data_IF_379360203899
#
_entry.id   IF_379360203899
#
_cell.length_a   1.000
_cell.length_b   1.000
_cell.length_c   1.000
_cell.angle_alpha   90.00
_cell.angle_beta   90.00
_cell.angle_gamma   90.00
#
_symmetry.space_group_name_H-M   'P 1'
#
loop_
_entity.id
_entity.type
_entity.pdbx_description
1 polymer ?
#
# COMPACT_ATOMS: atom_id res chain seq x y z
N UNK A 1 6.37 3.40 14.37
CA UNK A 1 5.21 2.21 13.92
C UNK A 1 5.12 2.14 12.83
N UNK A 2 6.07 3.31 11.39
CA UNK A 2 6.22 2.96 9.98
C UNK A 2 7.73 2.98 9.42
N UNK A 3 8.61 2.50 10.70
CA UNK A 3 10.20 2.17 10.31
C UNK A 3 10.59 1.69 9.74
N UNK A 4 9.69 0.25 9.68
CA UNK A 4 10.35 -1.00 8.75
C UNK A 4 9.87 -0.43 7.07
N UNK A 5 8.48 0.25 7.02
CA UNK A 5 8.35 0.40 5.51
C UNK A 5 9.34 1.54 4.92
N UNK A 6 9.52 2.43 6.06
CA UNK A 6 10.52 3.79 5.21
C UNK A 6 11.99 3.49 4.69
N UNK A 7 12.26 1.95 5.55
CA UNK A 7 13.78 1.80 5.64
C UNK A 7 13.70 0.59 3.76
N UNK A 8 12.58 -0.04 3.92
CA UNK A 8 12.51 -0.59 2.69
C UNK A 8 12.34 -0.01 1.37
N UNK A 9 11.69 1.50 1.29
CA UNK A 9 11.63 2.34 0.66
C UNK A 9 12.89 3.52 -0.12
N UNK A 10 13.66 3.38 1.15
CA UNK A 10 14.98 3.71 0.89
C UNK A 10 15.79 2.95 0.56
N UNK A 11 15.47 1.81 0.95
CA UNK A 11 16.42 0.54 0.08
C UNK A 11 15.93 0.08 -1.37
N UNK A 12 14.82 0.76 -1.81
CA UNK A 12 14.20 0.41 -2.96
C UNK A 12 14.07 1.67 -4.11
N UNK A 13 15.33 2.91 -3.32
CA UNK A 13 14.64 4.18 -4.16
C UNK A 13 13.94 4.70 -4.70
N UNK A 14 12.83 4.61 -4.22
CA UNK A 14 11.56 5.52 -4.01
C UNK A 14 11.86 7.20 -3.57
N UNK A 15 12.62 7.32 -3.00
CA UNK A 15 12.53 8.51 -2.00
C UNK A 15 12.62 9.84 -3.35
N UNK A 16 13.37 9.19 -3.83
CA UNK A 16 13.25 10.06 -5.61
C UNK A 16 11.67 10.55 -6.23
N UNK A 17 11.43 9.30 -6.59
CA UNK A 17 10.12 9.33 -6.48
C UNK A 17 9.22 10.26 -5.70
N UNK A 18 9.17 9.95 -4.37
CA UNK A 18 8.27 11.02 -3.64
C UNK A 18 9.10 12.25 -3.60
N UNK A 19 10.41 12.38 -4.29
CA UNK A 19 10.32 14.14 -3.76
C UNK A 19 10.11 14.31 -5.54
N UNK A 20 9.71 13.79 -6.69
CA UNK A 20 9.23 14.51 -7.55
C UNK A 20 8.11 15.51 -7.11
N UNK A 21 7.79 16.71 -8.25
CA UNK A 21 6.82 17.28 -8.17
C UNK A 21 5.49 17.21 -7.94
N UNK A 22 5.37 15.61 -8.55
CA UNK A 22 4.21 15.16 -9.01
C UNK A 22 3.19 14.37 -7.83
N UNK A 23 1.76 14.69 -7.51
CA UNK A 23 1.01 14.23 -6.58
C UNK A 23 1.10 12.82 -6.65
N UNK A 24 1.55 12.21 -5.48
CA UNK A 24 1.82 10.37 -4.89
C UNK A 24 0.70 10.01 -4.11
N UNK A 25 -0.17 9.14 -4.35
CA UNK A 25 -0.75 8.42 -3.27
C UNK A 25 -0.07 7.39 -2.45
N UNK A 26 0.14 7.33 -0.91
CA UNK A 26 1.12 6.40 -0.84
C UNK A 26 0.48 5.35 0.30
N UNK A 27 0.48 4.51 0.42
CA UNK A 27 -0.14 3.54 1.17
C UNK A 27 0.72 2.88 2.45
N UNK A 28 1.24 3.47 3.68
CA UNK A 28 2.11 3.24 4.60
C UNK A 28 1.25 1.75 5.63
N UNK A 29 2.18 0.94 5.27
CA UNK A 29 1.89 -0.18 6.13
C UNK A 29 2.15 -0.13 7.40
N UNK A 30 1.70 -0.04 8.88
CA UNK A 30 2.26 -0.26 9.91
C UNK A 30 3.34 -1.03 10.38
N UNK A 31 4.44 -0.85 11.20
CA UNK A 31 4.99 -2.18 11.90
C UNK A 31 4.59 -3.47 12.06
N UNK A 32 3.31 -3.23 12.51
CA UNK A 32 2.14 -4.70 13.26
C UNK A 32 1.90 -5.41 11.81
N UNK A 33 1.53 -4.28 11.20
CA UNK A 33 1.38 -5.18 9.63
C UNK A 33 2.11 -5.85 8.94
N UNK A 34 3.75 -5.68 8.76
CA UNK A 34 4.84 -6.33 8.76
C UNK A 34 4.99 -7.65 9.35
N UNK A 35 4.59 -7.15 11.07
CA UNK A 35 4.47 -8.80 11.75
C UNK A 35 3.32 -9.90 11.28
N UNK A 36 2.20 -9.25 10.86
CA UNK A 36 1.13 -10.47 10.70
C UNK A 36 1.50 -10.69 9.31
N UNK A 37 2.03 -10.00 8.63
CA UNK A 37 2.75 -10.35 6.90
C UNK A 37 3.56 -11.87 6.84
N UNK A 38 4.70 -11.44 8.10
CA UNK A 38 5.34 -12.57 8.36
C UNK A 38 4.79 -14.00 8.88
N UNK A 39 4.01 -13.61 9.77
CA UNK A 39 2.95 -15.04 10.15
C UNK A 39 2.02 -15.73 9.52
N UNK A 40 1.45 -14.37 8.12
CA UNK A 40 0.01 -15.52 7.71
C UNK A 40 0.86 -15.66 5.97
N UNK A 41 2.49 -15.22 5.60
CA UNK A 41 2.61 -15.15 4.04
C UNK A 41 3.71 -16.55 4.06
N UNK A 42 4.20 -17.11 3.70
CA UNK A 42 4.92 -18.69 3.16
C UNK A 42 6.26 -17.71 3.15
N UNK A 43 6.90 -18.72 3.57
CA UNK A 43 8.53 -18.07 3.72
C UNK A 43 9.21 -17.92 2.44
N UNK A 44 8.23 -18.62 1.35
CA UNK A 44 9.02 -18.23 -0.41
C UNK A 44 8.87 -17.50 -0.34
N UNK A 45 7.52 -16.47 -0.41
CA UNK A 45 6.84 -15.18 -0.89
C UNK A 45 8.06 -13.96 0.30
N UNK A 46 8.18 -14.58 1.58
CA UNK A 46 9.38 -13.73 2.30
C UNK A 46 10.31 -13.48 1.29
N UNK A 47 11.02 -14.40 1.14
CA UNK A 47 12.41 -15.08 0.33
C UNK A 47 12.35 -13.88 -0.60
N UNK A 48 11.64 -13.93 -1.87
CA UNK A 48 10.73 -13.22 -2.73
C UNK A 48 11.38 -11.93 -2.36
N UNK A 49 10.58 -11.72 -1.46
CA UNK A 49 10.41 -10.12 -0.87
C UNK A 49 11.72 -9.75 -0.17
N UNK A 50 12.54 -10.17 0.19
CA UNK A 50 13.59 -9.69 0.73
C UNK A 50 14.82 -9.53 -0.52
N UNK A 51 14.70 -10.83 -1.48
CA UNK A 51 15.67 -10.63 -2.42
C UNK A 51 15.19 -9.31 -3.77
N UNK A 52 14.22 -9.01 -3.78
CA UNK A 52 13.32 -7.93 -5.38
C UNK A 52 12.05 -7.06 -3.72
N UNK A 53 12.56 -6.27 -2.86
CA UNK A 53 11.85 -5.40 -2.31
C UNK A 53 10.99 -4.28 -3.37
N UNK A 54 11.40 -3.79 -3.93
CA UNK A 54 10.86 -2.88 -4.94
C UNK A 54 9.77 -2.79 -5.93
N UNK A 55 9.30 -4.14 -5.95
CA UNK A 55 7.79 -3.97 -7.12
C UNK A 55 6.45 -3.65 -5.45
N UNK A 56 6.99 -4.82 -4.09
CA UNK A 56 6.09 -4.34 -3.28
C UNK A 56 5.69 -3.12 -3.15
N UNK A 57 7.05 -2.24 -2.73
CA UNK A 57 7.00 -0.71 -2.12
C UNK A 57 6.37 0.18 -3.42
N UNK A 58 6.86 -0.30 -4.54
CA UNK A 58 6.01 0.68 -5.55
C UNK A 58 4.58 0.23 -6.02
N UNK A 59 4.03 -1.18 -5.29
CA UNK A 59 2.48 -1.48 -5.55
C UNK A 59 2.27 -0.41 -4.51
N UNK A 60 2.32 -0.14 -3.19
CA UNK A 60 1.95 0.78 -2.37
C UNK A 60 1.45 2.55 -2.75
N UNK A 61 2.37 2.54 -3.92
CA UNK A 61 2.21 3.87 -4.65
C UNK A 61 1.56 3.68 -5.53
N UNK A 62 0.20 4.85 -5.64
CA UNK A 62 -0.33 5.01 -6.63
C UNK A 62 0.08 6.57 -6.97
N UNK A 63 -0.44 6.69 -8.11
CA UNK A 63 0.09 7.96 -9.34
C UNK A 63 -1.71 8.90 -9.26
N UNK A 64 -1.37 10.22 -8.61
CA UNK A 64 -2.47 10.94 -8.74
C UNK A 64 -2.53 11.34 -6.66
N UNK A 65 -3.74 12.06 -6.69
CA UNK A 65 -3.86 12.64 -5.41
C UNK A 65 -5.40 12.17 -4.90
N UNK A 66 -5.36 10.68 -4.03
CA UNK A 66 -6.75 10.23 -3.44
C UNK A 66 -6.48 10.42 -1.92
N UNK A 67 -7.96 11.18 -1.44
CA UNK A 67 -8.20 11.48 -0.45
C UNK A 67 -9.22 10.12 -0.27
N UNK A 68 -9.20 10.16 1.38
CA UNK A 68 -10.45 8.87 1.98
C UNK A 68 -11.23 8.97 1.51
N UNK A 69 -11.83 10.66 1.39
CA UNK A 69 -13.14 10.85 0.32
C UNK A 69 -13.93 10.77 -0.54
N UNK A 70 -12.49 10.49 -1.47
CA UNK A 70 -12.64 10.24 -3.13
C UNK A 70 -12.40 9.07 -3.15
N UNK A 71 -11.68 8.02 -2.35
CA UNK A 71 -12.51 6.65 -2.30
C UNK A 71 -14.01 6.07 -2.30
N UNK A 72 -14.26 5.72 -3.15
CA UNK A 72 -15.45 4.59 -3.68
C UNK A 72 -15.60 3.05 -3.65
N UNK A 73 -16.29 2.63 -3.36
CA UNK A 73 -16.61 1.29 -3.79
C UNK A 73 -16.78 0.71 -5.16
N UNK A 74 -15.76 -0.26 -5.47
CA UNK A 74 -15.30 -0.48 -6.80
C UNK A 74 -14.42 0.03 -7.57
N UNK A 75 -13.69 1.29 -7.07
CA UNK A 75 -12.95 2.42 -7.70
C UNK A 75 -11.63 1.51 -7.80
N UNK A 76 -10.79 1.19 -9.22
CA UNK A 76 -9.29 0.91 -9.15
C UNK A 76 -8.86 1.75 -9.49
N UNK A 77 -7.46 2.02 -8.94
CA UNK A 77 -6.29 2.58 -9.39
C UNK A 77 -5.32 2.06 -10.14
N UNK A 78 -4.40 2.34 -10.95
CA UNK A 78 -3.11 1.60 -11.62
C UNK A 78 -2.07 2.19 -10.52
N UNK A 79 -1.43 1.30 -9.74
CA UNK A 79 -0.22 1.59 -8.75
C UNK A 79 0.77 1.58 -9.74
N UNK A 80 1.89 2.14 -9.29
CA UNK A 80 3.43 2.42 -9.87
C UNK A 80 4.43 0.81 -10.21
N UNK A 81 3.47 -0.12 -9.46
CA UNK A 81 4.34 -1.57 -9.61
C UNK A 81 3.25 -2.18 -11.03
N UNK A 82 2.41 -0.80 -11.70
CA UNK A 82 2.32 -1.64 -13.02
C UNK A 82 0.66 -2.05 -12.72
N UNK A 83 0.22 -3.29 -11.75
CA UNK A 83 -0.77 -3.48 -11.59
C UNK A 83 -2.02 -2.59 -10.28
N UNK A 84 -3.06 -3.06 -10.89
CA UNK A 84 -4.27 -2.18 -10.12
C UNK A 84 -4.45 -2.40 -9.14
N UNK A 85 -4.93 -1.94 -8.18
CA UNK A 85 -5.41 -1.41 -6.72
C UNK A 85 -6.83 -2.04 -6.99
N UNK A 86 -7.67 -2.49 -6.13
CA UNK A 86 -9.18 -2.40 -6.51
C UNK A 86 -9.91 -1.54 -4.80
N UNK A 87 -10.36 -0.62 -4.58
CA UNK A 87 -10.92 -0.37 -3.51
C UNK A 87 -12.76 -0.51 -2.84
N UNK A 88 -12.70 -1.38 -1.48
CA UNK A 88 -14.23 -1.74 -1.55
C UNK A 88 -14.19 -0.96 -0.18
N UNK A 89 -15.48 -0.52 -0.09
CA UNK A 89 -16.36 -0.20 1.06
C UNK A 89 -17.34 -1.25 1.30
N UNK A 90 -16.71 -1.45 2.84
CA UNK A 90 -17.43 -2.32 3.36
C UNK A 90 -18.39 -2.07 4.15
N UNK A 91 -19.72 -2.66 4.32
CA UNK A 91 -20.66 -1.61 5.48
C UNK A 91 -20.84 -1.50 6.62
N UNK A 92 -19.71 -2.23 7.06
CA UNK A 92 -19.78 -2.44 8.67
C UNK A 92 -19.14 -1.68 9.05
N UNK A 93 -19.44 -0.17 8.89
CA UNK A 93 -18.75 1.10 10.11
C UNK A 93 -17.29 1.73 9.08
N UNK A 94 -18.03 2.25 8.06
CA UNK A 94 -17.30 3.84 7.54
C UNK A 94 -15.77 3.25 7.33
N UNK A 95 -14.94 2.17 7.30
CA UNK A 95 -13.86 1.08 7.52
C UNK A 95 -13.65 0.81 5.81
N UNK A 96 -13.01 2.14 5.06
CA UNK A 96 -12.18 1.74 3.76
C UNK A 96 -11.19 0.58 3.68
N UNK A 97 -11.75 -0.48 3.09
CA UNK A 97 -11.16 -1.71 2.69
C UNK A 97 -10.27 -1.93 1.56
N UNK A 98 -8.89 -2.05 1.37
CA UNK A 98 -8.37 -2.06 0.32
C UNK A 98 -8.24 -3.61 -0.20
N UNK A 99 -8.85 -3.68 -1.39
CA UNK A 99 -9.11 -5.16 -1.56
C UNK A 99 -7.90 -5.36 -3.33
N UNK A 100 -7.27 -6.10 -2.66
CA UNK A 100 -6.18 -7.06 -3.91
C UNK A 100 -6.87 -7.71 -4.32
N UNK A 101 -6.45 -7.57 -5.70
CA UNK A 101 -7.14 -8.60 -7.13
C UNK A 101 -8.66 -8.86 -6.55
N UNK A 102 -9.33 -7.97 -6.14
CA UNK A 102 -10.78 -8.29 -6.18
C UNK A 102 -11.33 -9.51 -4.93
N UNK A 103 -9.55 -8.79 -3.47
CA UNK A 103 -9.88 -9.89 -2.64
C UNK A 103 -9.34 -11.17 -2.03
N UNK A 104 -8.94 -11.54 -3.44
CA UNK A 104 -7.75 -12.65 -3.56
C UNK A 104 -6.26 -12.57 -3.01
N UNK A 105 -5.70 -11.65 -2.81
CA UNK A 105 -4.36 -11.60 -2.33
C UNK A 105 -4.63 -10.50 -1.35
N UNK A 106 -5.63 -10.16 -0.34
CA UNK A 106 -5.88 -9.67 1.19
C UNK A 106 -6.34 -7.93 1.34
N UNK A 107 -7.06 -8.29 2.04
CA UNK A 107 -8.01 -6.78 2.45
C UNK A 107 -7.05 -6.03 3.38
N UNK A 108 -6.65 -4.85 3.23
CA UNK A 108 -5.90 -3.54 4.17
C UNK A 108 -7.36 -2.94 4.25
N UNK A 109 -7.12 -2.48 5.89
CA UNK A 109 -7.57 -1.47 6.09
C UNK A 109 -7.06 -0.29 6.59
N UNK A 110 -7.73 1.13 6.35
CA UNK A 110 -7.08 2.20 6.81
C UNK A 110 -7.40 2.20 8.18
N UNK A 111 -5.83 2.54 8.62
CA UNK A 111 -5.55 2.69 10.13
C UNK A 111 -5.70 4.12 10.38
N UNK A 112 -6.10 4.85 10.75
CA UNK A 112 -5.67 6.45 11.43
C UNK A 112 -6.32 6.77 10.24
N UNK A 113 -5.81 8.44 10.32
CA UNK A 113 -6.01 9.41 9.15
C UNK A 113 -5.27 9.83 8.63
N UNK A 114 -5.85 10.57 7.24
CA UNK A 114 -4.96 10.22 5.79
C UNK A 114 -3.84 11.38 6.98
N UNK A 115 -2.76 11.01 6.47
CA UNK A 115 -1.57 12.40 6.66
C UNK A 115 -1.51 13.25 5.14
N UNK A 116 -1.55 14.28 5.41
CA UNK A 116 -1.27 15.37 3.92
C UNK A 116 0.07 15.56 3.92
N UNK A 117 1.12 15.25 2.89
CA UNK A 117 2.68 15.32 2.49
C UNK A 117 2.36 16.42 1.32
N UNK A 118 3.77 17.01 1.30
CA UNK A 118 3.72 18.10 0.50
C UNK A 118 3.73 17.82 -1.14
N UNK A 119 3.44 16.67 -1.37
CA UNK A 119 3.67 15.90 -2.93
C UNK A 119 2.55 14.80 -3.15
N UNK A 120 1.15 14.59 -1.92
CA UNK A 120 0.40 14.16 -1.86
C UNK A 120 -0.21 13.42 -0.35
N UNK A 121 -0.66 12.46 -0.57
CA UNK A 121 -1.27 11.63 0.93
C UNK A 121 -0.83 10.66 1.27
N UNK A 122 -0.62 10.69 2.39
CA UNK A 122 -0.08 9.01 3.31
C UNK A 122 -1.42 8.36 3.66
N UNK A 123 -1.81 7.42 3.66
CA UNK A 123 -2.62 6.32 4.07
C UNK A 123 -1.93 5.26 5.02
N UNK A 124 -2.12 5.50 6.34
CA UNK A 124 -1.87 4.44 7.06
C UNK A 124 -2.68 3.22 6.92
N UNK A 125 -1.43 2.03 6.92
CA UNK A 125 -3.12 0.81 6.57
C UNK A 125 -2.10 -0.54 7.67
N UNK A 126 -3.50 -1.11 8.40
CA UNK A 126 -3.41 -2.67 9.13
C UNK A 126 -2.64 -3.85 8.34
N UNK A 127 -2.33 -3.52 7.07
CA UNK A 127 -1.77 -4.81 6.11
C UNK A 127 -0.85 -4.33 5.67
N UNK A 128 0.27 -5.45 4.51
CA UNK A 128 0.88 -5.24 3.33
C UNK A 128 0.51 -5.29 2.31
N UNK A 129 0.17 -4.78 1.42
CA UNK A 129 -0.30 -5.10 -0.04
C UNK A 129 0.61 -5.60 -0.81
N UNK A 130 0.43 -6.79 -1.73
CA UNK A 130 1.21 -7.64 -1.81
C UNK A 130 0.98 -7.62 -3.45
N UNK A 131 2.46 -7.44 -4.69
CA UNK A 131 1.46 -7.55 -5.58
C UNK A 131 1.35 -8.86 -5.66
N UNK A 132 0.79 -9.60 -6.93
CA UNK A 132 0.04 -10.35 -7.20
C UNK A 132 1.57 -11.49 -8.07
N UNK A 133 1.98 -12.63 -7.83
CA UNK A 133 3.00 -13.05 -8.61
C UNK A 133 2.44 -13.17 -9.90
N UNK A 134 3.11 -12.87 -10.98
CA UNK A 134 2.63 -13.04 -12.24
C UNK A 134 2.93 -14.29 -12.66
#
# INVERSE_FOLDING_TARGET
>A
DLTTFLDGMQAAGLFDILSADTPHTLFAPTDRAFEQLVENTSGELLKKLDEDPAPLFKYHLIDGYLATTSIQDGLTLKTLAGTPLTFAAQPDGDKLQLLINNGQAGAAALVGQELAARNGVIHVIDAVLLPPDE
#
